data_IF_138368555564
#
_entry.id   IF_138368555564
#
_cell.length_a   1.000
_cell.length_b   1.000
_cell.length_c   1.000
_cell.angle_alpha   90.00
_cell.angle_beta   90.00
_cell.angle_gamma   90.00
#
_symmetry.space_group_name_H-M   'P 1'
#
loop_
_entity.id
_entity.type
_entity.pdbx_description
1 polymer ?
#
# COMPACT_ATOMS: atom_id res chain seq x y z
N UNK A 1 0.30 -7.34 -1.99
CA UNK A 1 1.52 -7.53 -1.12
C UNK A 1 2.31 -6.49 -0.93
N UNK A 2 2.71 -5.96 0.16
CA UNK A 2 3.52 -4.96 0.68
C UNK A 2 4.42 -5.04 0.97
N UNK A 3 5.44 -4.39 0.33
CA UNK A 3 7.05 -4.37 -0.10
C UNK A 3 7.74 -3.58 1.28
N UNK A 4 8.07 -4.22 2.43
CA UNK A 4 9.12 -3.39 3.58
C UNK A 4 10.44 -3.87 3.59
N UNK A 5 11.30 -2.73 3.71
CA UNK A 5 12.49 -2.53 3.62
C UNK A 5 13.19 -2.09 5.06
N UNK A 6 13.37 -2.33 6.12
CA UNK A 6 13.77 -2.23 7.58
C UNK A 6 15.34 -1.52 7.00
N UNK A 7 15.61 -1.30 7.56
CA UNK A 7 17.06 -0.81 7.72
C UNK A 7 17.72 -0.25 9.12
N UNK A 8 17.96 -1.79 10.30
CA UNK A 8 18.06 -1.50 11.66
C UNK A 8 19.88 -1.77 12.05
N UNK A 9 19.83 -1.14 12.77
CA UNK A 9 21.19 -1.16 13.17
C UNK A 9 21.54 -2.24 14.50
N UNK A 10 20.42 -2.98 14.79
CA UNK A 10 20.31 -3.71 16.06
C UNK A 10 18.79 -4.34 16.23
N UNK A 11 19.18 -5.55 15.04
CA UNK A 11 17.90 -6.50 14.77
C UNK A 11 17.69 -7.06 16.08
N UNK A 12 18.22 -7.92 17.25
CA UNK A 12 18.12 -8.45 18.02
C UNK A 12 17.05 -7.49 19.15
N UNK A 13 17.31 -5.91 19.04
CA UNK A 13 16.25 -5.42 19.63
C UNK A 13 15.10 -4.98 18.91
N UNK A 14 15.13 -5.60 17.70
CA UNK A 14 13.71 -5.87 16.76
C UNK A 14 13.09 -6.95 16.71
N UNK A 15 13.56 -7.94 17.30
CA UNK A 15 12.95 -9.85 16.84
C UNK A 15 11.89 -9.73 17.01
N UNK A 16 10.88 -8.91 17.89
CA UNK A 16 9.51 -9.20 18.01
C UNK A 16 8.97 -8.70 16.37
N UNK A 17 9.31 -7.37 16.26
CA UNK A 17 8.87 -6.81 14.96
C UNK A 17 8.90 -7.55 13.75
N UNK A 18 10.46 -7.92 13.76
CA UNK A 18 10.72 -8.70 12.60
C UNK A 18 9.88 -10.20 12.55
N UNK A 19 9.92 -10.38 13.69
CA UNK A 19 9.02 -12.01 12.96
C UNK A 19 7.80 -11.71 12.80
N UNK A 20 6.99 -10.79 13.35
CA UNK A 20 5.06 -10.27 13.22
C UNK A 20 5.30 -9.99 11.62
N UNK A 21 6.57 -9.11 10.87
CA UNK A 21 6.95 -9.12 9.43
C UNK A 21 6.65 -10.43 8.52
N UNK A 22 7.48 -10.83 9.12
CA UNK A 22 8.03 -11.90 8.17
C UNK A 22 6.65 -13.28 8.58
N UNK A 23 5.99 -13.14 9.40
CA UNK A 23 4.71 -14.58 9.62
C UNK A 23 3.59 -13.31 8.73
N UNK A 24 3.44 -12.56 8.45
CA UNK A 24 2.56 -12.13 7.74
C UNK A 24 2.13 -12.24 6.34
N UNK A 25 1.45 -13.12 5.94
CA UNK A 25 1.44 -13.32 4.12
C UNK A 25 1.04 -12.37 3.08
N UNK A 26 0.53 -11.19 3.93
CA UNK A 26 0.21 -9.67 2.74
C UNK A 26 1.48 -8.91 2.82
N UNK A 27 2.68 -9.43 3.55
CA UNK A 27 3.51 -8.48 3.78
C UNK A 27 5.19 -9.04 3.13
N UNK A 28 6.22 -8.98 2.00
CA UNK A 28 7.25 -8.97 1.49
C UNK A 28 8.03 -8.09 2.62
N UNK A 29 9.13 -9.22 3.40
CA UNK A 29 9.82 -7.72 4.30
C UNK A 29 11.29 -8.64 3.89
N UNK A 30 12.19 -7.20 3.71
CA UNK A 30 13.26 -7.66 4.09
C UNK A 30 13.85 -6.24 5.14
N UNK A 31 15.03 -7.09 5.29
CA UNK A 31 16.02 -5.87 6.38
C UNK A 31 17.06 -6.20 6.50
N UNK A 32 17.83 -5.19 6.58
CA UNK A 32 19.78 -4.98 6.70
C UNK A 32 20.06 -4.45 7.58
N UNK A 33 21.12 -4.44 8.12
CA UNK A 33 22.03 -3.73 8.60
C UNK A 33 23.19 -2.97 8.24
N UNK A 34 23.63 -3.47 7.06
CA UNK A 34 24.51 -2.62 6.24
C UNK A 34 24.18 -1.57 4.81
N UNK A 35 24.92 -0.17 5.63
CA UNK A 35 24.81 0.93 4.95
C UNK A 35 24.62 0.27 2.95
N UNK A 36 25.69 0.40 2.63
CA UNK A 36 26.26 -0.06 1.36
C UNK A 36 25.28 -1.18 0.51
N UNK A 37 24.74 -1.99 1.34
CA UNK A 37 23.69 -3.32 0.85
C UNK A 37 22.47 -2.11 0.28
N UNK A 38 21.91 -0.82 1.05
CA UNK A 38 20.48 -0.51 1.59
C UNK A 38 20.33 -0.28 -0.17
N UNK A 39 21.33 0.75 -0.98
CA UNK A 39 21.14 1.29 -2.10
C UNK A 39 20.34 -0.08 -3.15
N UNK A 40 21.24 -0.68 -3.11
CA UNK A 40 20.90 -1.93 -4.26
C UNK A 40 19.85 -2.77 -4.00
N UNK A 41 19.61 -2.88 -2.42
CA UNK A 41 18.13 -3.39 -2.16
C UNK A 41 16.92 -2.66 -2.49
N UNK A 42 16.99 -1.28 -2.36
CA UNK A 42 16.48 -0.39 -3.01
C UNK A 42 15.73 -0.82 -4.36
N UNK A 43 16.34 -1.13 -5.18
CA UNK A 43 16.19 -0.72 -6.20
C UNK A 43 15.85 -2.19 -6.84
N UNK A 44 16.53 -3.13 -6.52
CA UNK A 44 16.04 -4.61 -6.50
C UNK A 44 14.77 -4.84 -6.00
N UNK A 45 14.19 -4.63 -5.03
CA UNK A 45 12.97 -4.54 -3.89
C UNK A 45 12.31 -3.63 -4.40
N UNK A 46 12.19 -2.49 -4.74
CA UNK A 46 11.56 -1.33 -4.27
C UNK A 46 10.60 -1.56 -3.45
N UNK A 47 10.47 -0.98 -2.32
CA UNK A 47 9.49 -1.07 -1.28
C UNK A 47 8.48 -0.09 -0.95
N UNK A 48 7.34 -0.08 -0.76
CA UNK A 48 6.64 1.06 -0.17
C UNK A 48 6.51 1.72 0.67
N UNK A 49 7.42 0.83 1.96
CA UNK A 49 7.38 1.35 2.88
C UNK A 49 9.11 1.09 3.76
N UNK A 50 9.83 2.32 4.22
CA UNK A 50 11.05 1.94 4.62
C UNK A 50 10.97 2.15 6.60
N UNK A 51 11.39 1.61 7.28
CA UNK A 51 11.56 1.36 8.70
C UNK A 51 13.00 1.68 8.47
N UNK A 52 12.93 2.86 8.77
CA UNK A 52 14.69 3.31 9.19
C UNK A 52 15.23 3.46 10.47
N UNK A 53 16.27 3.64 11.04
CA UNK A 53 17.06 4.13 12.49
C UNK A 53 17.08 5.21 11.79
N UNK A 54 17.20 6.22 12.59
CA UNK A 54 18.02 7.59 11.92
C UNK A 54 19.19 7.87 11.75
N UNK A 55 20.18 6.99 11.79
CA UNK A 55 21.70 6.86 11.86
C UNK A 55 21.31 6.91 9.98
N UNK A 56 20.11 5.71 9.75
CA UNK A 56 20.29 5.89 8.45
C UNK A 56 19.64 6.88 7.28
N UNK A 57 19.28 7.76 8.04
CA UNK A 57 18.25 8.79 7.37
C UNK A 57 18.67 9.29 5.75
N UNK A 58 20.35 9.38 6.57
CA UNK A 58 21.15 9.99 5.17
C UNK A 58 20.83 9.18 3.83
N UNK A 59 20.40 7.95 3.85
CA UNK A 59 20.50 7.31 3.01
C UNK A 59 18.89 7.44 2.22
N UNK A 60 18.25 8.16 2.57
CA UNK A 60 16.81 8.30 2.02
C UNK A 60 17.11 9.66 1.30
N UNK A 61 18.09 10.58 1.64
CA UNK A 61 18.11 11.88 0.78
C UNK A 61 19.02 11.61 -0.30
N UNK A 62 19.74 10.73 -0.30
CA UNK A 62 20.63 10.46 -1.48
C UNK A 62 20.02 9.69 -2.43
N UNK A 63 19.14 8.23 -1.54
CA UNK A 63 17.82 8.04 -2.50
C UNK A 63 17.22 9.22 -3.15
N UNK A 64 16.73 10.31 -2.80
CA UNK A 64 15.41 11.03 -3.21
C UNK A 64 16.21 11.91 -4.19
N UNK A 65 17.68 12.22 -4.66
CA UNK A 65 18.65 13.15 -5.54
C UNK A 65 18.49 12.17 -6.97
N UNK A 66 18.34 11.11 -7.04
CA UNK A 66 17.97 10.13 -7.84
C UNK A 66 16.88 9.59 -9.02
N UNK A 67 15.92 9.41 -7.98
CA UNK A 67 14.79 8.73 -8.54
C UNK A 67 13.53 9.33 -7.87
N UNK A 68 12.50 9.89 -8.95
CA UNK A 68 11.71 10.46 -8.76
C UNK A 68 10.62 9.53 -8.10
N UNK A 69 10.58 8.45 -8.12
CA UNK A 69 9.51 7.19 -7.70
C UNK A 69 10.04 7.17 -6.32
N UNK A 70 10.78 7.75 -5.34
CA UNK A 70 11.31 7.37 -4.33
C UNK A 70 10.23 8.92 -3.51
N UNK A 71 9.94 9.58 -3.34
CA UNK A 71 9.25 10.62 -3.29
C UNK A 71 7.65 9.82 -2.83
N UNK A 72 7.68 8.88 -3.16
CA UNK A 72 6.41 7.89 -2.60
C UNK A 72 6.59 6.48 -1.57
N UNK A 73 7.79 6.75 -1.51
CA UNK A 73 7.91 5.75 -0.12
C UNK A 73 7.62 5.96 1.03
N UNK A 74 6.54 5.79 2.29
CA UNK A 74 6.95 6.08 3.25
C UNK A 74 7.85 5.57 4.24
N UNK A 75 8.05 6.54 5.10
CA UNK A 75 9.47 6.23 5.96
C UNK A 75 8.78 6.00 7.37
N UNK A 76 9.01 4.89 8.23
CA UNK A 76 8.26 5.03 9.51
C UNK A 76 9.78 5.18 10.06
N UNK A 77 10.39 5.95 10.94
CA UNK A 77 11.96 6.90 11.94
C UNK A 77 11.45 5.64 13.32
N UNK A 78 12.76 4.94 13.31
CA UNK A 78 13.32 4.70 14.82
C UNK A 78 14.48 5.74 15.47
N UNK A 79 14.14 6.05 16.51
CA UNK A 79 15.26 7.40 16.95
C UNK A 79 15.44 6.47 18.41
N UNK A 80 16.66 6.49 18.49
CA UNK A 80 16.87 6.57 20.27
C UNK A 80 16.48 7.65 21.24
N UNK A 81 17.50 9.06 20.70
CA UNK A 81 17.44 9.92 21.73
C UNK A 81 16.94 11.41 20.70
N UNK A 82 16.13 12.66 21.79
CA UNK A 82 15.73 13.52 20.71
C UNK A 82 16.92 14.28 19.79
N UNK A 83 18.29 13.84 20.25
CA UNK A 83 19.23 15.01 19.92
C UNK A 83 19.63 14.25 18.27
N UNK A 84 19.23 13.09 17.97
CA UNK A 84 19.56 12.26 16.47
C UNK A 84 17.99 12.74 15.72
N UNK A 85 16.99 13.35 16.10
CA UNK A 85 15.62 13.95 15.54
C UNK A 85 16.30 15.40 15.18
N UNK A 86 16.74 16.23 15.79
CA UNK A 86 17.15 17.31 15.74
C UNK A 86 18.03 17.74 14.36
N UNK A 87 18.68 16.54 14.28
CA UNK A 87 20.08 16.20 12.87
C UNK A 87 19.36 16.54 11.91
N UNK A 88 18.13 15.78 11.61
CA UNK A 88 17.02 15.89 10.44
C UNK A 88 16.65 17.19 9.83
N UNK A 89 17.47 17.08 8.38
CA UNK A 89 17.00 18.14 7.64
C UNK A 89 15.65 18.05 6.85
N UNK A 90 15.36 17.33 6.45
CA UNK A 90 14.24 16.62 5.72
C UNK A 90 12.81 15.83 6.42
N UNK A 91 12.08 16.64 6.97
CA UNK A 91 10.67 15.74 7.76
C UNK A 91 9.62 15.43 6.86
N UNK A 92 9.52 16.08 5.82
CA UNK A 92 8.45 15.48 4.47
C UNK A 92 8.02 14.33 4.25
N UNK A 93 9.73 13.46 4.48
CA UNK A 93 9.62 12.35 3.57
C UNK A 93 8.82 10.99 4.71
N UNK A 94 9.04 11.72 6.32
CA UNK A 94 8.66 10.81 7.31
C UNK A 94 6.87 11.02 7.68
N UNK A 95 6.59 9.57 7.74
CA UNK A 95 4.63 9.29 8.12
C UNK A 95 4.89 9.63 9.76
N UNK A 96 5.70 8.90 10.37
CA UNK A 96 6.19 8.93 11.97
C UNK A 96 6.70 8.13 12.53
N UNK A 97 7.03 8.50 13.63
CA UNK A 97 8.64 8.46 14.67
C UNK A 97 8.08 7.58 15.44
N UNK A 98 9.20 7.14 15.78
CA UNK A 98 9.02 5.67 17.34
C UNK A 98 10.13 5.70 17.88
N UNK A 99 10.37 5.87 19.50
CA UNK A 99 11.07 5.82 20.27
C UNK A 99 11.69 4.21 19.85
N UNK A 100 13.12 3.87 19.63
CA UNK A 100 13.39 2.19 19.54
C UNK A 100 12.96 1.14 20.77
N UNK A 101 12.28 1.65 21.57
CA UNK A 101 11.77 0.48 22.62
C UNK A 101 10.42 1.14 22.59
N UNK A 102 9.66 1.73 21.54
CA UNK A 102 8.57 1.52 21.89
C UNK A 102 7.50 -0.16 21.37
N UNK A 103 6.40 -0.01 22.02
CA UNK A 103 5.68 -1.34 21.98
C UNK A 103 5.71 -1.84 20.33
N UNK A 104 6.46 -2.52 19.71
CA UNK A 104 5.90 -3.24 18.22
C UNK A 104 4.84 -2.85 17.90
N UNK A 105 3.90 -3.17 18.18
CA UNK A 105 2.53 -3.32 17.91
C UNK A 105 1.76 -1.66 17.79
N UNK A 106 2.50 -0.76 17.86
CA UNK A 106 2.60 0.74 17.36
C UNK A 106 3.07 0.96 16.35
N UNK A 107 4.12 0.35 15.93
CA UNK A 107 4.93 0.17 14.84
C UNK A 107 4.16 -0.36 13.63
N UNK A 108 3.40 -2.01 14.31
CA UNK A 108 2.78 -2.42 13.24
C UNK A 108 1.19 -1.75 13.01
N UNK A 109 0.76 -1.27 13.67
CA UNK A 109 -0.40 -0.38 13.56
C UNK A 109 -0.10 0.62 12.74
N UNK A 110 1.28 1.89 12.32
CA UNK A 110 1.38 2.48 11.17
C UNK A 110 1.65 1.74 10.04
N UNK A 111 2.38 0.87 10.33
CA UNK A 111 2.67 0.20 8.99
C UNK A 111 1.32 -0.62 7.79
N UNK A 112 0.29 -0.81 9.07
CA UNK A 112 -1.04 -1.39 8.23
C UNK A 112 -1.80 0.47 7.81
N UNK A 113 -1.66 1.16 8.78
CA UNK A 113 -2.15 2.75 7.97
C UNK A 113 -1.53 2.77 7.06
N UNK A 114 0.00 2.39 6.59
CA UNK A 114 0.63 3.41 5.75
C UNK A 114 0.12 2.04 4.34
N UNK A 115 -0.22 0.96 4.39
CA UNK A 115 -0.06 -0.35 3.62
C UNK A 115 -1.37 0.41 2.88
N UNK A 116 -2.90 0.36 3.82
CA UNK A 116 -3.55 1.00 3.74
C UNK A 116 -3.45 1.98 2.46
N UNK A 117 -3.03 3.14 2.75
CA UNK A 117 -2.66 4.43 1.86
C UNK A 117 -1.56 4.06 0.70
N UNK A 118 -1.05 3.32 0.46
CA UNK A 118 -0.21 3.41 -0.03
C UNK A 118 -1.15 2.35 -1.53
N UNK A 119 -1.64 1.23 -1.13
CA UNK A 119 -3.19 0.85 -1.72
C UNK A 119 -4.04 1.51 -2.37
N UNK A 120 -4.31 2.40 -1.35
CA UNK A 120 -5.00 3.62 -1.87
C UNK A 120 -4.75 4.29 -3.20
N UNK A 121 -3.65 4.64 -2.84
CA UNK A 121 -2.85 5.42 -3.94
C UNK A 121 -2.57 4.86 -5.32
N UNK A 122 -2.17 3.57 -5.12
CA UNK A 122 -1.75 2.42 -5.97
C UNK A 122 -3.21 2.03 -7.30
N UNK A 123 -4.23 2.29 -6.29
CA UNK A 123 -5.92 2.34 -7.23
C UNK A 123 -6.07 3.58 -7.61
N UNK A 124 -6.05 4.86 -7.23
CA UNK A 124 -6.31 6.20 -8.05
C UNK A 124 -5.24 6.26 -9.07
N UNK A 125 -4.08 5.75 -8.98
CA UNK A 125 -3.38 5.80 -10.04
C UNK A 125 -3.77 5.07 -11.51
N UNK A 126 -4.34 4.04 -10.80
CA UNK A 126 -4.83 3.15 -11.59
C UNK A 126 -6.05 3.28 -12.73
N UNK A 127 -7.18 3.94 -11.48
CA UNK A 127 -8.37 4.97 -12.35
C UNK A 127 -7.93 6.28 -12.81
N UNK A 128 -6.80 7.01 -12.83
CA UNK A 128 -6.51 7.70 -13.23
C UNK A 128 -5.87 7.54 -15.04
N UNK A 129 -5.08 6.28 -14.71
CA UNK A 129 -4.36 5.69 -16.32
C UNK A 129 -6.17 5.03 -16.97
N UNK A 130 -7.02 4.70 -16.36
CA UNK A 130 -8.32 4.51 -16.79
C UNK A 130 -9.27 5.44 -16.95
N UNK A 131 -8.71 6.65 -17.00
CA UNK A 131 -9.63 7.72 -17.11
C UNK A 131 -11.01 7.16 -15.93
N UNK A 132 -10.82 7.01 -14.76
CA UNK A 132 -12.24 7.19 -13.84
C UNK A 132 -11.98 8.01 -13.13
N UNK A 133 -13.32 8.78 -12.97
CA UNK A 133 -13.17 10.06 -11.68
C UNK A 133 -13.22 9.50 -10.55
N UNK A 134 -12.21 10.27 -9.90
CA UNK A 134 -11.74 9.20 -8.31
C UNK A 134 -12.58 10.16 -7.25
N UNK A 135 -13.38 11.48 -7.78
CA UNK A 135 -14.30 12.22 -6.62
C UNK A 135 -15.58 11.46 -6.97
N UNK A 136 -16.24 10.93 -7.82
CA UNK A 136 -17.44 10.22 -7.82
C UNK A 136 -17.96 9.37 -6.89
N UNK A 137 -19.01 9.16 -6.67
CA UNK A 137 -19.39 8.39 -5.25
C UNK A 137 -19.63 6.44 -5.70
N UNK A 138 -19.78 6.49 -7.33
CA UNK A 138 -19.25 5.05 -7.48
C UNK A 138 -18.37 5.13 -7.55
N UNK A 139 -17.08 5.61 -8.06
CA UNK A 139 -15.66 5.81 -7.95
C UNK A 139 -15.39 5.13 -6.60
N UNK A 140 -15.53 5.90 -5.33
CA UNK A 140 -15.36 5.84 -3.76
C UNK A 140 -15.87 4.76 -3.51
N UNK A 141 -16.90 3.86 -3.84
CA UNK A 141 -17.01 2.90 -3.42
C UNK A 141 -16.93 1.51 -3.96
N UNK A 142 -15.96 1.88 -5.03
CA UNK A 142 -15.50 0.44 -6.01
C UNK A 142 -13.77 0.78 -5.27
N UNK A 143 -13.05 1.62 -5.59
CA UNK A 143 -12.00 1.73 -4.38
C UNK A 143 -11.93 1.26 -3.17
N UNK A 144 -12.87 1.46 -2.13
CA UNK A 144 -13.01 0.42 -1.26
C UNK A 144 -13.04 -0.44 -1.79
N UNK A 145 -13.52 -1.27 -2.38
CA UNK A 145 -14.38 -2.51 -2.54
C UNK A 145 -12.78 -3.30 -3.14
N UNK A 146 -12.28 -2.32 -3.93
CA UNK A 146 -11.05 -2.80 -4.23
C UNK A 146 -9.94 -3.21 -3.35
N UNK A 147 -9.48 -2.42 -2.08
CA UNK A 147 -8.86 -2.45 -0.74
C UNK A 147 -9.69 -3.56 0.00
N UNK A 148 -10.83 -3.85 -0.28
CA UNK A 148 -11.44 -4.95 1.15
C UNK A 148 -10.86 -6.27 0.17
N UNK A 149 -10.69 -6.09 -1.09
CA UNK A 149 -10.79 -7.46 -1.77
C UNK A 149 -8.89 -7.92 -1.72
N UNK A 150 -8.34 -6.34 -1.58
CA UNK A 150 -6.70 -6.75 -1.40
C UNK A 150 -6.46 -7.30 -0.10
N UNK A 151 -7.12 -6.94 0.93
CA UNK A 151 -6.72 -7.36 2.11
C UNK A 151 -7.23 -8.59 2.45
N UNK A 152 -8.39 -8.88 1.91
CA UNK A 152 -8.95 -10.37 1.77
C UNK A 152 -9.36 -10.80 1.07
N UNK A 153 -8.65 -11.59 0.41
CA UNK A 153 -8.63 -12.42 -1.07
C UNK A 153 -9.74 -13.42 -1.30
N UNK A 154 -9.98 -13.97 0.14
CA UNK A 154 -10.62 -15.21 -0.03
C UNK A 154 -12.44 -14.93 -0.18
N UNK A 155 -12.17 -13.14 -0.32
CA UNK A 155 -13.74 -12.69 -0.50
C UNK A 155 -13.73 -12.70 -2.43
N UNK A 156 -12.69 -12.86 -3.25
CA UNK A 156 -12.86 -12.60 -4.28
C UNK A 156 -13.56 -14.28 -4.73
N UNK A 157 -13.86 -15.05 -3.83
CA UNK A 157 -14.16 -16.36 -4.63
C UNK A 157 -15.70 -15.89 -4.29
N UNK A 158 -16.16 -15.12 -3.74
CA UNK A 158 -17.65 -14.90 -3.08
C UNK A 158 -18.04 -13.45 -3.69
N UNK A 159 -18.50 -12.98 -5.05
CA UNK A 159 -18.70 -11.68 -5.14
C UNK A 159 -20.03 -10.69 -3.98
N UNK A 160 -20.99 -11.36 -4.40
CA UNK A 160 -22.05 -10.87 -3.67
C UNK A 160 -22.13 -10.77 -2.10
N UNK A 161 -20.97 -11.76 -1.22
CA UNK A 161 -20.31 -11.47 0.04
C UNK A 161 -19.79 -9.95 0.03
N UNK A 162 -18.60 -10.12 -0.75
CA UNK A 162 -17.86 -9.09 -0.48
C UNK A 162 -18.73 -7.70 -1.04
N UNK A 163 -19.75 -7.66 -1.62
CA UNK A 163 -20.85 -6.53 -2.02
C UNK A 163 -21.49 -6.15 -1.02
N UNK A 164 -22.14 -7.05 -0.48
CA UNK A 164 -23.06 -7.10 0.89
C UNK A 164 -22.06 -6.44 2.38
N UNK A 165 -20.86 -7.01 2.53
CA UNK A 165 -20.06 -6.22 3.35
C UNK A 165 -19.44 -4.61 3.31
N UNK A 166 -19.07 -4.98 1.93
CA UNK A 166 -18.54 -3.56 1.27
C UNK A 166 -20.02 -2.27 1.92
N UNK A 167 -20.84 -2.87 1.34
CA UNK A 167 -21.87 -2.28 1.11
C UNK A 167 -22.48 -1.90 2.40
N UNK A 168 -22.54 -2.64 3.71
CA UNK A 168 -22.92 -2.33 5.17
C UNK A 168 -21.73 -1.46 5.55
N UNK A 169 -20.95 -1.69 5.16
CA UNK A 169 -19.41 -0.49 5.44
C UNK A 169 -19.58 1.09 5.48
N UNK A 170 -20.65 1.01 3.80
CA UNK A 170 -20.77 2.33 3.09
C UNK A 170 -21.99 2.66 3.53
N UNK A 171 -23.16 2.40 4.43
CA UNK A 171 -24.43 2.74 4.38
C UNK A 171 -25.54 2.22 3.07
N UNK A 172 -25.32 1.60 2.33
CA UNK A 172 -25.53 0.97 1.33
C UNK A 172 -26.18 -0.25 1.37
N UNK A 173 -26.44 -0.77 0.19
CA UNK A 173 -26.56 -2.47 -0.40
C UNK A 173 -25.83 -3.14 -1.68
N UNK A 174 -25.74 -4.85 -1.34
CA UNK A 174 -24.60 -4.98 -2.39
C UNK A 174 -25.02 -4.95 -3.86
N UNK A 175 -26.26 -4.39 -3.75
CA UNK A 175 -26.91 -4.05 -5.13
C UNK A 175 -26.37 -2.93 -5.46
N UNK A 176 -25.99 -1.86 -4.38
CA UNK A 176 -26.02 -0.33 -5.02
C UNK A 176 -24.68 -0.27 -4.72
N UNK A 177 -23.43 -1.48 -4.11
CA UNK A 177 -22.26 -1.38 -4.99
C UNK A 177 -21.85 -2.15 -6.48
N UNK A 178 -22.68 -3.23 -6.53
CA UNK A 178 -22.88 -3.49 -8.00
C UNK A 178 -23.34 -2.78 -8.89
N UNK A 179 -24.00 -1.59 -8.53
CA UNK A 179 -24.49 -0.54 -9.61
C UNK A 179 -23.34 0.38 -9.44
N UNK A 180 -22.58 0.71 -8.53
CA UNK A 180 -21.33 1.32 -8.64
C UNK A 180 -20.35 1.08 -9.48
N UNK A 181 -19.78 -0.31 -9.58
CA UNK A 181 -18.79 -0.59 -10.34
C UNK A 181 -19.50 -0.59 -12.09
N UNK A 182 -20.63 -0.53 -12.27
CA UNK A 182 -21.16 -0.85 -13.39
C UNK A 182 -20.69 0.65 -13.98
N UNK A 183 -21.20 1.70 -13.57
CA UNK A 183 -21.23 3.19 -13.61
C UNK A 183 -19.68 3.75 -13.69
N UNK A 184 -18.79 3.42 -12.80
CA UNK A 184 -17.59 3.87 -12.38
C UNK A 184 -16.70 3.34 -13.38
N UNK A 185 -16.86 1.85 -13.84
CA UNK A 185 -16.29 1.02 -14.84
C UNK A 185 -16.77 1.27 -16.38
N UNK A 186 -17.51 2.28 -16.55
CA UNK A 186 -17.74 2.24 -17.72
C UNK A 186 -17.55 2.74 -18.86
N UNK A 187 -16.00 4.04 -18.15
CA UNK A 187 -15.30 4.77 -19.49
C UNK A 187 -14.48 3.50 -20.22
N UNK A 188 -14.10 2.25 -19.07
CA UNK A 188 -13.18 1.12 -19.44
C UNK A 188 -13.89 0.33 -20.94
N UNK A 189 -15.25 0.84 -21.04
CA UNK A 189 -15.71 0.01 -22.43
C UNK A 189 -15.05 0.47 -23.57
N UNK A 190 -14.42 1.65 -23.50
CA UNK A 190 -13.54 2.79 -24.63
C UNK A 190 -12.33 1.94 -24.61
N UNK A 191 -11.74 1.37 -23.74
CA UNK A 191 -10.36 0.81 -23.44
C UNK A 191 -10.32 -0.33 -24.54
N UNK A 192 -9.33 -0.19 -25.52
CA UNK A 192 -9.31 -1.19 -26.11
C UNK A 192 -7.94 -2.33 -26.00
N UNK A 193 -7.31 -1.87 -24.65
CA UNK A 193 -6.32 -2.73 -24.44
C UNK A 193 -6.35 -3.28 -23.08
N UNK A 194 -8.00 -4.18 -23.39
CA UNK A 194 -8.29 -4.69 -21.50
C UNK A 194 -7.36 -5.98 -21.12
N UNK A 195 -5.91 -6.46 -22.33
CA UNK A 195 -5.38 -7.50 -21.26
C UNK A 195 -4.40 -6.86 -20.21
N UNK A 196 -4.17 -5.41 -20.37
CA UNK A 196 -3.03 -4.71 -19.45
C UNK A 196 -3.90 -4.31 -17.98
N UNK A 197 -4.93 -4.81 -17.68
CA UNK A 197 -5.79 -4.68 -16.63
C UNK A 197 -5.32 -5.51 -15.59
N UNK A 198 -5.09 -5.48 -14.34
CA UNK A 198 -4.47 -5.83 -12.75
C UNK A 198 -5.74 -6.66 -12.96
N UNK A 199 -5.15 -8.06 -11.94
CA UNK A 199 -6.13 -9.13 -12.15
C UNK A 199 -7.10 -8.91 -11.36
N UNK A 200 -6.97 -8.18 -10.20
CA UNK A 200 -8.28 -8.21 -9.53
C UNK A 200 -9.68 -7.31 -10.06
N UNK A 201 -8.90 -6.88 -11.02
CA UNK A 201 -10.29 -5.78 -11.82
C UNK A 201 -10.37 -7.12 -13.29
N UNK A 202 -9.63 -7.56 -13.16
CA UNK A 202 -9.94 -8.68 -14.64
C UNK A 202 -10.90 -9.63 -14.30
N UNK A 203 -10.80 -10.39 -12.66
CA UNK A 203 -12.02 -11.12 -12.57
C UNK A 203 -13.60 -10.40 -12.52
N UNK A 204 -13.39 -9.09 -12.55
CA UNK A 204 -14.80 -8.10 -12.88
C UNK A 204 -15.25 -8.26 -14.26
N UNK A 205 -14.59 -8.44 -15.31
CA UNK A 205 -14.63 -8.43 -16.77
C UNK A 205 -13.57 -9.38 -17.35
N UNK A 206 -14.49 -10.43 -17.66
CA UNK A 206 -13.81 -11.30 -18.48
C UNK A 206 -13.92 -10.80 -20.29
N UNK A 207 -12.88 -11.51 -20.50
CA UNK A 207 -12.77 -11.16 -22.41
C UNK A 207 -13.61 -10.65 -22.77
N UNK A 208 -14.33 -10.11 -23.83
CA UNK A 208 -14.94 -10.27 -25.25
C UNK A 208 -16.70 -9.46 -23.97
N UNK A 209 -16.72 -9.03 -23.09
CA UNK A 209 -18.24 -8.60 -23.09
C UNK A 209 -18.20 -7.08 -22.43
N UNK A 210 -19.20 -6.59 -22.05
CA UNK A 210 -19.22 -4.95 -21.58
C UNK A 210 -18.98 -5.38 -20.29
N UNK A 211 -18.12 -4.03 -19.69
CA UNK A 211 -17.59 -3.76 -18.69
C UNK A 211 -18.63 -4.02 -17.42
N UNK A 212 -19.22 -5.15 -17.16
CA UNK A 212 -20.37 -5.44 -16.55
C UNK A 212 -19.54 -6.58 -14.94
N UNK A 213 -20.08 -6.47 -14.06
CA UNK A 213 -19.24 -7.66 -12.97
C UNK A 213 -20.52 -8.49 -13.36
N UNK A 214 -19.77 -9.67 -13.62
CA UNK A 214 -20.38 -10.82 -13.67
C UNK A 214 -20.60 -11.39 -11.95
N UNK A 215 -21.75 -12.40 -12.07
CA UNK A 215 -22.33 -12.79 -10.88
C UNK A 215 -21.47 -14.29 -11.22
#
# INVERSE_FOLDING_TARGET
MVKILAVIQNIEQNSQLCQYLTQDNNIDFKITSDEVSVLKQYYDFRPDIFILDTKYFNIIEELSLDDYEIHKCNTILLYSSITELLTLTNWSKIYKIFLKNTNYKNVLKAIYELSNFTLERKIDRLFLKLHIPLESTPSKRVRKTLIKCCNSPNLLGNLNTLFNAVGKELGTTGEGIRSSFRTALKPLNEFKDKENLPFAIYKFFPKGEEVTPKL
#
